data_IF_755331732812
#
_entry.id   IF_755331732812
#
_cell.length_a   1.000
_cell.length_b   1.000
_cell.length_c   1.000
_cell.angle_alpha   90.00
_cell.angle_beta   90.00
_cell.angle_gamma   90.00
#
_symmetry.space_group_name_H-M   'P 1'
#
loop_
_entity.id
_entity.type
_entity.pdbx_description
1 polymer ?
#
# COMPACT_ATOMS: atom_id res chain seq x y z
N UNK A 1 -6.74 -3.24 0.59
CA UNK A 1 -7.98 -2.91 -0.07
C UNK A 1 -8.53 -3.50 -0.73
N UNK A 2 -8.66 -4.13 -1.65
CA UNK A 2 -8.90 -4.95 -2.70
C UNK A 2 -9.49 -6.16 -2.18
N UNK A 3 -8.73 -6.94 -1.50
CA UNK A 3 -8.86 -8.18 -0.13
C UNK A 3 -9.95 -7.87 0.76
N UNK A 4 -9.53 -6.92 1.36
CA UNK A 4 -10.68 -6.38 2.49
C UNK A 4 -11.82 -6.16 1.71
N UNK A 5 -11.91 -5.68 0.54
CA UNK A 5 -13.34 -5.50 0.03
C UNK A 5 -14.23 -6.73 -1.03
N UNK A 6 -13.27 -7.61 -1.59
CA UNK A 6 -13.73 -9.24 -1.56
C UNK A 6 -14.34 -9.85 -0.29
N UNK A 7 -13.53 -9.67 0.89
CA UNK A 7 -14.33 -10.01 2.18
C UNK A 7 -15.73 -9.56 2.53
N UNK A 8 -15.34 -8.37 2.78
CA UNK A 8 -16.88 -7.65 2.68
C UNK A 8 -17.76 -7.80 2.05
N UNK A 9 -17.50 -8.08 0.46
CA UNK A 9 -18.40 -9.06 -0.59
C UNK A 9 -18.92 -10.20 -0.43
N UNK A 10 -18.03 -10.91 -0.02
CA UNK A 10 -18.65 -12.19 0.45
C UNK A 10 -19.52 -12.36 1.64
N UNK A 11 -19.61 -11.30 2.49
CA UNK A 11 -20.18 -11.53 3.39
C UNK A 11 -22.02 -11.50 2.95
N UNK A 12 -22.48 -12.86 3.88
CA UNK A 12 -24.31 -13.08 3.82
C UNK A 12 -24.89 -11.80 3.69
N UNK A 13 -24.23 -10.85 4.99
CA UNK A 13 -25.39 -9.38 4.97
C UNK A 13 -24.93 -8.52 4.73
N UNK A 14 -25.82 -7.67 3.77
CA UNK A 14 -25.29 -6.38 3.93
C UNK A 14 -26.85 -5.52 3.40
N UNK A 15 -26.76 -4.27 4.05
CA UNK A 15 -27.76 -3.47 3.80
C UNK A 15 -28.20 -3.01 2.59
N UNK A 16 -29.95 -3.07 2.15
CA UNK A 16 -29.91 -2.81 1.06
C UNK A 16 -30.32 -1.09 0.66
N UNK A 17 -30.33 -0.68 -0.41
CA UNK A 17 -31.02 0.29 -0.81
C UNK A 17 -32.04 0.30 -0.83
N UNK A 18 -33.68 1.21 -1.09
CA UNK A 18 -34.90 1.30 -1.20
C UNK A 18 -35.01 0.57 -2.72
N UNK A 19 -33.88 0.54 -3.49
CA UNK A 19 -34.05 -0.42 -4.58
C UNK A 19 -33.35 -1.41 -4.85
N UNK A 20 -33.11 -2.04 -3.79
CA UNK A 20 -33.10 -3.59 -3.86
C UNK A 20 -31.43 -3.90 -4.18
N UNK A 21 -30.71 -2.73 -4.15
CA UNK A 21 -29.18 -2.84 -4.78
C UNK A 21 -28.51 -3.01 -3.33
N UNK A 22 -27.38 -3.70 -3.40
CA UNK A 22 -26.20 -3.63 -1.71
C UNK A 22 -25.50 -1.84 -1.68
N UNK A 23 -25.89 -1.51 -0.37
CA UNK A 23 -25.82 -0.27 -0.07
C UNK A 23 -24.08 -0.04 -0.30
N UNK A 24 -22.91 0.72 -0.77
CA UNK A 24 -21.82 1.21 -0.38
C UNK A 24 -21.27 0.84 1.05
N UNK A 25 -20.17 0.71 1.35
CA UNK A 25 -19.48 0.82 2.77
C UNK A 25 -19.86 1.85 3.02
N UNK A 26 -19.55 2.36 4.32
CA UNK A 26 -19.49 3.32 5.09
C UNK A 26 -17.91 3.81 4.48
N UNK A 27 -17.94 5.36 4.32
CA UNK A 27 -16.48 5.59 4.09
C UNK A 27 -15.34 5.84 5.42
N UNK A 28 -15.92 5.72 6.22
CA UNK A 28 -14.91 5.20 7.96
C UNK A 28 -14.60 3.62 7.49
N UNK A 29 -15.29 2.71 6.99
CA UNK A 29 -14.97 1.17 6.67
C UNK A 29 -13.58 1.01 5.60
N UNK A 30 -14.00 2.28 4.63
CA UNK A 30 -13.11 2.05 3.41
C UNK A 30 -11.45 2.80 4.00
N UNK A 31 -11.44 3.88 4.67
CA UNK A 31 -10.60 4.58 5.25
C UNK A 31 -9.75 3.33 6.36
N UNK A 32 -10.59 2.43 6.84
CA UNK A 32 -9.81 1.54 7.89
C UNK A 32 -9.02 0.29 7.16
N UNK A 33 -9.82 0.06 5.88
CA UNK A 33 -8.89 -0.67 5.03
C UNK A 33 -7.16 -0.11 4.05
N UNK A 34 -7.63 1.24 4.35
CA UNK A 34 -6.83 1.72 3.45
C UNK A 34 -5.08 1.70 4.41
N UNK A 35 -5.91 2.33 6.08
CA UNK A 35 -5.17 2.07 7.10
C UNK A 35 -4.39 0.69 7.38
N UNK A 36 -4.74 -0.29 7.47
CA UNK A 36 -4.70 -1.29 7.54
C UNK A 36 -3.57 -2.35 6.10
N UNK A 37 -4.11 -1.76 5.15
CA UNK A 37 -3.02 -1.85 3.87
C UNK A 37 -1.95 -1.05 3.92
N UNK A 38 -2.06 0.24 4.15
CA UNK A 38 -0.71 0.72 4.74
C UNK A 38 0.19 -0.05 5.90
N UNK A 39 -0.62 -0.42 7.07
CA UNK A 39 -0.34 -0.49 8.04
C UNK A 39 0.96 -2.20 7.48
N UNK A 40 0.56 -3.50 6.63
CA UNK A 40 1.25 -4.26 6.05
C UNK A 40 2.20 -3.93 5.05
N UNK A 41 2.26 -2.43 4.87
CA UNK A 41 3.82 -2.69 3.88
C UNK A 41 4.88 -2.42 4.59
N UNK A 42 6.21 -3.02 4.22
CA UNK A 42 7.18 -2.90 5.12
C UNK A 42 8.01 -1.75 4.90
N UNK A 43 8.18 -1.08 6.15
CA UNK A 43 8.85 0.17 6.16
C UNK A 43 10.07 0.66 5.31
N UNK A 44 11.00 -0.62 4.97
CA UNK A 44 12.00 -0.75 3.85
C UNK A 44 11.31 -0.39 2.80
N UNK A 45 10.44 -0.91 2.18
CA UNK A 45 10.06 -0.36 0.80
C UNK A 45 9.24 0.58 0.57
N UNK A 46 8.52 1.45 1.61
CA UNK A 46 8.56 2.73 1.40
C UNK A 46 9.61 3.76 1.30
N UNK A 47 10.48 3.35 2.45
CA UNK A 47 12.19 4.01 2.35
C UNK A 47 12.79 3.75 0.68
N UNK A 48 12.48 2.36 0.31
CA UNK A 48 13.39 2.59 -1.44
C UNK A 48 12.67 3.29 -2.01
N UNK A 49 11.04 2.95 -2.03
CA UNK A 49 10.11 3.37 -3.18
C UNK A 49 10.86 5.15 -3.53
N UNK A 50 11.30 5.71 -1.79
CA UNK A 50 11.67 7.04 -1.90
C UNK A 50 12.92 7.63 -2.69
N UNK A 51 13.58 6.28 -2.49
CA UNK A 51 15.20 6.71 -3.20
C UNK A 51 15.05 6.46 -4.47
N UNK A 52 14.09 5.15 -4.76
CA UNK A 52 13.98 5.14 -6.50
C UNK A 52 13.35 6.19 -6.86
N UNK A 53 12.92 7.13 -6.45
CA UNK A 53 12.06 8.08 -7.07
C UNK A 53 13.12 9.45 -7.06
N UNK A 54 14.41 9.60 -6.24
CA UNK A 54 15.43 10.46 -6.33
C UNK A 54 14.82 11.43 -5.61
N UNK A 55 13.83 11.02 -4.73
CA UNK A 55 13.38 11.94 -3.18
C UNK A 55 14.23 11.80 -2.36
N UNK A 56 14.65 10.77 -1.83
CA UNK A 56 15.44 10.52 -0.50
C UNK A 56 16.73 9.84 -0.64
N UNK A 57 17.40 10.29 -2.06
CA UNK A 57 18.86 10.14 -2.46
C UNK A 57 19.53 11.73 -2.00
N UNK A 58 21.13 11.25 -1.93
CA UNK A 58 22.34 11.92 -1.44
C UNK A 58 22.60 13.14 -2.09
N UNK A 59 22.41 13.91 -2.16
CA UNK A 59 22.81 15.11 -3.14
C UNK A 59 24.32 15.29 -3.66
N UNK A 60 25.29 14.78 -3.12
CA UNK A 60 26.36 13.82 -3.70
C UNK A 60 26.31 13.46 -4.66
N UNK A 61 25.63 12.96 -5.04
CA UNK A 61 25.44 11.62 -6.39
C UNK A 61 26.45 10.22 -6.06
N UNK A 62 26.04 9.84 -4.61
CA UNK A 62 26.69 8.47 -4.52
C UNK A 62 25.80 7.44 -4.31
N UNK A 63 24.48 8.23 -4.40
CA UNK A 63 23.18 7.05 -4.24
C UNK A 63 22.42 6.95 -5.58
N UNK A 64 22.63 7.82 -6.61
CA UNK A 64 22.26 7.85 -8.18
C UNK A 64 21.76 6.67 -9.15
N UNK A 65 22.78 6.06 -8.76
CA UNK A 65 22.43 4.33 -8.86
C UNK A 65 21.08 3.77 -8.60
N UNK A 66 20.27 4.12 -7.55
CA UNK A 66 19.26 3.47 -6.69
C UNK A 66 18.02 4.33 -7.76
N UNK A 67 18.03 5.63 -8.36
CA UNK A 67 17.02 6.11 -9.20
C UNK A 67 16.64 5.67 -10.07
N UNK A 68 15.60 5.14 -10.43
CA UNK A 68 14.42 4.19 -10.95
C UNK A 68 14.70 3.19 -11.45
N UNK A 69 15.74 2.12 -10.00
CA UNK A 69 16.53 0.94 -9.99
C UNK A 69 15.93 0.18 -8.99
N UNK A 70 14.57 -0.11 -9.23
CA UNK A 70 13.52 -1.37 -8.65
C UNK A 70 14.33 -1.98 -7.97
N UNK A 71 15.78 -2.78 -8.83
CA UNK A 71 15.93 -4.79 -8.68
C UNK A 71 17.33 -4.00 -7.31
N UNK A 72 18.19 -3.20 -7.62
CA UNK A 72 19.03 -3.13 -6.49
C UNK A 72 18.56 -2.49 -5.18
N UNK A 73 17.23 -1.67 -5.51
CA UNK A 73 16.79 -1.55 -4.14
C UNK A 73 16.28 -2.69 -3.46
N UNK A 74 15.85 -4.22 -4.46
CA UNK A 74 14.64 -4.78 -3.68
C UNK A 74 15.73 -5.68 -2.68
N UNK A 75 17.21 -6.25 -3.03
CA UNK A 75 18.34 -7.31 -2.79
C UNK A 75 18.56 -6.42 -0.95
N UNK A 76 18.43 -5.09 -0.62
CA UNK A 76 17.91 -4.37 0.89
C UNK A 76 17.30 -4.88 1.43
N UNK A 77 16.57 -5.37 1.24
CA UNK A 77 15.33 -6.02 1.93
C UNK A 77 15.52 -7.27 2.72
N UNK A 78 16.65 -8.18 2.42
CA UNK A 78 16.87 -9.68 2.68
C UNK A 78 18.14 -9.58 3.93
N UNK A 79 18.55 -8.18 4.06
CA UNK A 79 19.94 -8.44 4.75
C UNK A 79 19.83 -7.71 5.96
N UNK A 80 18.88 -6.72 6.48
CA UNK A 80 18.38 -6.01 7.74
C UNK A 80 17.95 -7.84 8.53
N UNK A 81 18.17 -7.79 9.91
CA UNK A 81 17.67 -8.78 11.03
C UNK A 81 16.50 -8.43 11.82
#
# INVERSE_FOLDING_TARGET
VREQYNEWMSDEVHELTPAGRIKKPAYSKVAQWVKVAWESINVIKIKNSFKCCGISVEKDGTEDDYIFDYDLLKDNVENEP
#
